data_IF_459509375224
#
_entry.id   IF_459509375224
#
_cell.length_a   1.000
_cell.length_b   1.000
_cell.length_c   1.000
_cell.angle_alpha   90.00
_cell.angle_beta   90.00
_cell.angle_gamma   90.00
#
_symmetry.space_group_name_H-M   'P 1'
#
loop_
_entity.id
_entity.type
_entity.pdbx_description
1 polymer ?
#
# COMPACT_ATOMS: atom_id res chain seq x y z
N UNK A 1 -24.73 28.38 -44.07
CA UNK A 1 -24.60 26.79 -44.71
C UNK A 1 -23.17 26.37 -45.15
N UNK A 2 -22.61 25.20 -44.07
CA UNK A 2 -22.93 24.12 -44.49
C UNK A 2 -23.07 23.95 -42.71
N UNK A 3 -24.01 23.39 -41.83
CA UNK A 3 -24.31 22.35 -41.91
C UNK A 3 -23.94 21.23 -40.34
N UNK A 4 -24.05 21.76 -39.31
CA UNK A 4 -23.91 20.87 -37.81
C UNK A 4 -24.40 19.31 -37.78
N UNK A 5 -23.81 18.87 -38.60
CA UNK A 5 -24.43 17.31 -38.94
C UNK A 5 -23.25 16.16 -38.66
N UNK A 6 -22.28 16.00 -38.17
CA UNK A 6 -20.88 15.52 -37.86
C UNK A 6 -20.78 14.96 -36.74
N UNK A 7 -20.99 15.67 -35.40
CA UNK A 7 -20.78 15.21 -34.07
C UNK A 7 -21.46 14.77 -33.05
N UNK A 8 -22.38 13.87 -33.81
CA UNK A 8 -23.26 13.46 -33.27
C UNK A 8 -23.96 12.07 -32.99
N UNK A 9 -23.25 11.12 -34.08
CA UNK A 9 -23.15 9.87 -34.66
C UNK A 9 -22.46 8.93 -33.75
N UNK A 10 -22.04 9.01 -32.62
CA UNK A 10 -21.26 8.13 -32.16
C UNK A 10 -21.57 6.80 -30.74
N UNK A 11 -22.93 7.66 -29.81
CA UNK A 11 -23.37 7.36 -29.32
C UNK A 11 -24.42 6.38 -28.78
N UNK A 12 -24.34 5.22 -29.67
CA UNK A 12 -25.84 4.36 -29.52
C UNK A 12 -25.52 3.00 -30.50
N UNK A 13 -24.55 2.16 -29.80
CA UNK A 13 -24.71 1.09 -30.48
C UNK A 13 -24.56 0.03 -29.00
N UNK A 14 -25.79 -0.89 -29.14
CA UNK A 14 -25.73 -2.01 -27.94
C UNK A 14 -24.76 -2.76 -27.76
N UNK A 15 -23.32 -2.80 -27.58
CA UNK A 15 -22.54 -3.43 -27.55
C UNK A 15 -21.96 -4.00 -25.97
N UNK A 16 -22.10 -5.13 -25.79
CA UNK A 16 -22.07 -6.15 -24.59
C UNK A 16 -20.43 -6.60 -24.70
N UNK A 17 -19.17 -5.36 -24.87
CA UNK A 17 -18.36 -5.87 -24.59
C UNK A 17 -17.44 -5.64 -23.51
N UNK A 18 -17.19 -6.73 -22.95
CA UNK A 18 -16.28 -7.15 -22.50
C UNK A 18 -14.56 -7.04 -23.43
N UNK A 19 -14.00 -6.05 -23.47
CA UNK A 19 -12.74 -6.46 -24.42
C UNK A 19 -11.38 -5.65 -23.39
N UNK A 20 -10.62 -6.74 -22.88
CA UNK A 20 -9.38 -6.55 -21.54
C UNK A 20 -8.42 -5.25 -23.64
N UNK A 21 -8.34 -4.66 -22.34
CA UNK A 21 -7.57 -3.22 -22.69
C UNK A 21 -7.02 -2.44 -21.59
N UNK A 22 -5.86 -1.48 -21.07
CA UNK A 22 -5.75 -1.12 -20.11
C UNK A 22 -5.48 -0.34 -19.51
N UNK A 23 -6.83 -0.11 -19.15
CA UNK A 23 -6.84 0.76 -17.75
C UNK A 23 -8.74 0.37 -17.75
N UNK A 24 -8.64 -0.48 -16.58
CA UNK A 24 -10.02 -1.06 -16.40
C UNK A 24 -11.23 0.23 -15.60
N UNK A 25 -11.51 1.00 -16.59
CA UNK A 25 -12.57 2.14 -16.07
C UNK A 25 -13.88 1.07 -15.90
N UNK A 26 -13.96 0.97 -14.65
CA UNK A 26 -15.24 0.40 -14.12
C UNK A 26 -16.57 1.08 -14.44
N UNK A 27 -16.73 0.78 -15.62
CA UNK A 27 -18.98 1.94 -16.10
C UNK A 27 -19.90 0.78 -16.08
N UNK A 28 -21.15 1.57 -15.79
CA UNK A 28 -22.08 0.56 -15.77
C UNK A 28 -23.00 1.55 -17.04
N UNK A 29 -23.72 1.70 -17.41
CA UNK A 29 -24.51 2.21 -18.11
C UNK A 29 -26.01 1.01 -18.12
N UNK A 30 -27.26 1.93 -17.54
CA UNK A 30 -28.05 1.15 -17.21
C UNK A 30 -29.60 2.46 -17.64
N UNK A 31 -30.80 1.71 -17.92
CA UNK A 31 -32.07 2.43 -18.02
C UNK A 31 -32.70 1.89 -16.80
N UNK A 32 -33.32 2.64 -16.28
CA UNK A 32 -34.39 2.38 -15.26
C UNK A 32 -36.00 2.82 -15.43
N UNK A 33 -37.12 2.31 -15.20
CA UNK A 33 -38.53 3.29 -15.35
C UNK A 33 -38.96 4.41 -13.71
N UNK A 34 -38.90 5.45 -13.50
CA UNK A 34 -38.73 5.89 -12.09
C UNK A 34 -40.33 7.30 -12.81
N UNK A 35 -41.07 6.81 -11.75
CA UNK A 35 -42.33 7.52 -12.16
C UNK A 35 -43.27 7.41 -13.28
N UNK A 36 -42.95 6.70 -14.05
CA UNK A 36 -43.49 6.28 -15.61
C UNK A 36 -42.67 6.57 -16.74
N UNK A 37 -41.31 7.46 -16.33
CA UNK A 37 -40.75 7.55 -16.90
C UNK A 37 -38.97 6.77 -17.41
N UNK A 38 -38.42 6.52 -18.53
CA UNK A 38 -37.33 6.08 -18.55
C UNK A 38 -36.33 7.19 -18.05
N UNK A 39 -35.19 6.43 -17.56
CA UNK A 39 -33.81 7.89 -16.74
C UNK A 39 -33.30 6.41 -17.25
N UNK A 40 -32.10 6.97 -18.16
CA UNK A 40 -30.67 6.31 -18.60
C UNK A 40 -29.74 7.30 -17.41
N UNK A 41 -28.42 6.00 -16.63
CA UNK A 41 -27.81 5.74 -16.07
C UNK A 41 -26.65 5.94 -17.03
N UNK A 42 -25.47 6.34 -16.30
CA UNK A 42 -24.71 6.67 -16.54
C UNK A 42 -23.45 6.14 -14.99
N UNK A 43 -22.39 5.20 -15.34
CA UNK A 43 -21.57 5.10 -13.92
C UNK A 43 -20.22 4.68 -14.34
N UNK A 44 -19.40 5.55 -13.87
CA UNK A 44 -18.06 5.51 -14.10
C UNK A 44 -17.05 5.80 -13.06
N UNK A 45 -16.39 4.72 -12.79
CA UNK A 45 -15.23 5.12 -11.65
C UNK A 45 -14.27 5.45 -11.91
N UNK A 46 -13.42 6.54 -11.92
CA UNK A 46 -12.18 6.92 -12.42
C UNK A 46 -11.07 6.27 -11.07
N UNK A 47 -10.23 6.70 -11.09
CA UNK A 47 -8.63 6.75 -10.06
C UNK A 47 -9.00 7.79 -8.97
N UNK A 48 -9.67 9.30 -9.40
CA UNK A 48 -9.25 9.94 -8.33
C UNK A 48 -10.91 10.41 -8.05
N UNK A 49 -11.76 10.18 -9.47
CA UNK A 49 -13.15 10.20 -8.93
C UNK A 49 -14.41 9.64 -9.10
N UNK A 50 -15.64 9.80 -9.07
CA UNK A 50 -16.55 8.99 -9.61
C UNK A 50 -17.49 9.84 -10.64
N UNK A 51 -17.62 9.74 -11.54
CA UNK A 51 -18.97 10.27 -12.58
C UNK A 51 -20.06 9.40 -12.40
N UNK A 52 -20.82 9.80 -12.13
CA UNK A 52 -22.60 9.56 -11.98
C UNK A 52 -23.81 11.07 -12.95
N UNK A 53 -24.06 10.15 -14.00
CA UNK A 53 -25.07 11.11 -14.84
C UNK A 53 -26.43 10.28 -14.76
N UNK A 54 -26.93 10.91 -14.66
CA UNK A 54 -28.90 10.75 -14.36
C UNK A 54 -29.64 11.54 -15.42
N UNK A 55 -29.91 11.03 -16.96
CA UNK A 55 -31.14 11.72 -17.49
C UNK A 55 -31.88 10.93 -18.43
N UNK A 56 -33.24 11.87 -18.05
CA UNK A 56 -34.08 11.67 -19.12
C UNK A 56 -34.02 11.69 -20.63
N UNK A 57 -33.16 12.72 -21.33
CA UNK A 57 -33.20 13.43 -22.18
C UNK A 57 -32.04 12.89 -23.32
N UNK A 58 -31.37 11.88 -22.80
CA UNK A 58 -30.38 11.38 -22.91
C UNK A 58 -28.96 12.44 -23.78
N UNK A 59 -28.85 13.73 -22.73
CA UNK A 59 -28.09 14.88 -22.97
C UNK A 59 -28.12 14.85 -21.42
N UNK A 60 -26.52 15.57 -21.28
CA UNK A 60 -25.31 15.54 -20.17
C UNK A 60 -25.85 17.35 -20.03
N UNK A 61 -26.63 17.65 -18.81
CA UNK A 61 -27.08 18.92 -18.25
C UNK A 61 -25.99 19.93 -17.19
N UNK A 62 -26.79 19.58 -15.82
CA UNK A 62 -26.07 20.69 -14.84
C UNK A 62 -24.92 19.35 -14.64
N UNK A 63 -23.74 20.24 -13.90
CA UNK A 63 -22.78 19.15 -13.73
C UNK A 63 -22.12 20.04 -12.41
N UNK A 64 -22.37 18.88 -11.58
CA UNK A 64 -22.24 19.51 -10.39
C UNK A 64 -20.85 18.49 -9.73
N UNK A 65 -19.41 19.25 -8.83
CA UNK A 65 -18.60 19.25 -8.38
C UNK A 65 -18.80 18.67 -6.86
N UNK A 66 -18.64 17.56 -6.18
CA UNK A 66 -19.28 17.10 -4.79
C UNK A 66 -17.79 16.83 -4.36
N UNK A 67 -17.41 17.59 -3.24
CA UNK A 67 -16.43 16.88 -2.35
C UNK A 67 -17.01 16.88 -0.88
N UNK A 68 -16.70 15.63 -0.07
CA UNK A 68 -16.39 15.33 1.54
C UNK A 68 -15.83 15.91 2.04
N UNK A 69 -16.69 16.53 2.86
CA UNK A 69 -15.45 17.59 3.63
C UNK A 69 -16.25 16.97 5.53
N UNK A 70 -15.62 16.48 6.29
CA UNK A 70 -15.31 15.90 7.36
C UNK A 70 -14.98 17.47 8.55
N UNK A 71 -15.74 17.82 9.41
CA UNK A 71 -15.97 19.31 9.85
C UNK A 71 -14.46 18.97 11.06
N UNK A 72 -13.23 19.70 10.89
CA UNK A 72 -11.95 19.28 11.75
C UNK A 72 -12.80 20.69 12.75
N UNK A 73 -12.56 20.49 14.03
CA UNK A 73 -12.42 21.73 15.15
C UNK A 73 -11.37 21.09 16.25
N UNK A 74 -11.01 22.53 16.33
CA UNK A 74 -9.59 21.45 17.28
C UNK A 74 -8.73 20.78 16.82
N UNK A 75 -8.78 20.19 16.05
CA UNK A 75 -7.36 19.08 15.16
C UNK A 75 -8.22 17.78 15.79
N UNK A 76 -9.20 17.93 16.25
CA UNK A 76 -10.32 16.18 16.67
C UNK A 76 -11.23 16.10 15.98
N UNK A 77 -11.50 15.02 15.04
CA UNK A 77 -12.49 14.69 13.85
C UNK A 77 -13.66 14.48 14.83
N UNK A 78 -14.77 15.18 14.54
CA UNK A 78 -16.19 14.93 15.00
C UNK A 78 -16.40 13.92 14.60
N UNK A 79 -17.62 12.57 14.88
CA UNK A 79 -18.21 12.52 14.70
C UNK A 79 -19.60 12.47 14.25
N UNK A 80 -19.77 13.87 13.50
CA UNK A 80 -20.71 14.49 12.91
C UNK A 80 -20.91 13.76 11.55
N UNK A 81 -22.09 14.42 10.83
CA UNK A 81 -22.90 13.78 9.98
C UNK A 81 -21.90 14.20 8.29
N UNK A 82 -21.87 13.58 7.65
CA UNK A 82 -20.61 13.90 6.36
C UNK A 82 -21.09 15.11 6.04
N UNK A 83 -20.40 16.16 5.75
CA UNK A 83 -20.58 17.31 5.05
C UNK A 83 -20.41 17.60 3.40
N UNK A 84 -21.57 17.64 2.61
CA UNK A 84 -20.97 17.71 1.16
C UNK A 84 -20.47 18.95 0.71
N UNK A 85 -19.53 19.37 0.27
CA UNK A 85 -19.91 20.46 -0.40
C UNK A 85 -19.90 20.74 -2.02
N UNK A 86 -20.69 21.17 -2.67
CA UNK A 86 -21.21 21.13 -3.90
C UNK A 86 -21.49 22.17 -4.59
N UNK A 87 -20.36 22.19 -5.69
CA UNK A 87 -20.28 23.38 -6.76
C UNK A 87 -20.61 22.84 -8.01
N UNK A 88 -21.91 23.71 -8.16
CA UNK A 88 -21.71 23.76 -10.09
C UNK A 88 -20.63 24.22 -10.64
N UNK A 89 -19.95 23.06 -11.60
CA UNK A 89 -18.97 23.57 -12.64
C UNK A 89 -19.92 24.01 -14.03
N UNK A 90 -21.05 23.78 -14.29
CA UNK A 90 -21.59 24.05 -15.77
C UNK A 90 -23.04 24.09 -15.55
N UNK A 91 -23.68 24.81 -15.70
CA UNK A 91 -24.77 25.23 -15.90
C UNK A 91 -25.39 25.90 -15.49
N UNK A 92 -27.08 26.46 -15.09
CA UNK A 92 -27.72 27.17 -14.06
C UNK A 92 -27.69 26.52 -12.77
N UNK A 93 -27.60 27.07 -11.97
CA UNK A 93 -27.83 26.77 -10.43
C UNK A 93 -29.36 27.15 -9.88
N UNK A 94 -29.97 26.44 -9.72
CA UNK A 94 -31.68 26.54 -9.05
C UNK A 94 -31.83 26.28 -7.31
N UNK A 95 -31.71 26.77 -6.68
CA UNK A 95 -31.77 26.11 -5.13
C UNK A 95 -33.05 24.76 -4.88
N UNK A 96 -33.70 24.80 -6.29
CA UNK A 96 -34.39 23.54 -5.97
C UNK A 96 -33.26 22.11 -6.60
N UNK A 97 -32.58 22.33 -7.27
CA UNK A 97 -31.49 21.27 -8.22
C UNK A 97 -30.26 21.36 -7.04
N UNK A 98 -29.99 22.26 -6.00
CA UNK A 98 -28.42 21.69 -5.50
C UNK A 98 -29.08 21.32 -4.36
N UNK A 99 -30.54 21.62 -3.85
CA UNK A 99 -31.08 20.84 -2.74
C UNK A 99 -31.47 19.08 -2.93
N UNK A 100 -32.17 19.32 -4.45
CA UNK A 100 -32.09 17.47 -5.13
C UNK A 100 -30.76 16.72 -5.19
N UNK A 101 -29.73 17.58 -5.40
CA UNK A 101 -28.04 17.08 -5.83
C UNK A 101 -28.02 16.65 -4.19
N UNK A 102 -28.11 17.52 -2.93
CA UNK A 102 -27.85 17.32 -1.85
C UNK A 102 -28.40 16.10 -0.81
N UNK A 103 -29.83 15.99 -1.62
CA UNK A 103 -30.74 14.96 -0.63
C UNK A 103 -30.25 13.57 -1.65
N UNK A 104 -29.78 13.31 -3.00
CA UNK A 104 -29.25 12.14 -3.29
C UNK A 104 -28.08 11.72 -2.97
N UNK A 105 -26.96 12.91 -2.74
CA UNK A 105 -25.40 12.32 -2.44
C UNK A 105 -25.47 11.80 -0.75
N UNK A 106 -26.60 12.90 0.16
CA UNK A 106 -26.59 12.18 1.07
C UNK A 106 -27.23 10.88 1.60
N UNK A 107 -27.82 10.11 0.57
CA UNK A 107 -28.42 8.49 0.55
C UNK A 107 -27.53 8.25 -0.16
N UNK A 108 -26.67 8.38 -1.10
CA UNK A 108 -25.80 7.53 -1.82
C UNK A 108 -24.25 7.03 -0.33
N UNK A 109 -24.33 8.19 -0.07
CA UNK A 109 -22.92 7.70 0.91
C UNK A 109 -21.86 7.82 0.04
N UNK A 110 -21.31 8.11 -0.61
CA UNK A 110 -20.01 8.42 -1.53
C UNK A 110 -18.99 9.33 -0.75
N UNK A 111 -18.22 8.46 -0.23
CA UNK A 111 -16.86 9.49 0.28
C UNK A 111 -15.92 9.85 -0.41
N UNK A 112 -15.50 9.52 -1.79
CA UNK A 112 -14.88 9.58 -2.96
C UNK A 112 -15.30 10.96 -4.07
N UNK A 113 -14.42 12.08 -4.27
CA UNK A 113 -15.03 12.92 -4.90
C UNK A 113 -15.94 12.99 -5.95
N UNK A 114 -16.86 13.28 -5.99
CA UNK A 114 -18.19 13.04 -7.02
C UNK A 114 -18.18 13.80 -8.30
N UNK A 115 -18.45 13.59 -9.65
CA UNK A 115 -19.25 14.49 -10.51
C UNK A 115 -20.13 14.16 -10.77
N UNK A 116 -20.94 14.62 -10.60
CA UNK A 116 -22.75 14.44 -10.94
C UNK A 116 -23.27 15.37 -12.04
N UNK A 117 -23.99 14.60 -13.04
CA UNK A 117 -25.07 15.47 -13.95
C UNK A 117 -26.50 14.90 -13.63
N UNK A 118 -27.40 15.90 -13.42
CA UNK A 118 -28.90 16.15 -13.04
C UNK A 118 -29.51 16.45 -13.67
N UNK A 119 -30.16 15.66 -14.51
CA UNK A 119 -30.80 16.08 -16.03
C UNK A 119 -32.35 15.66 -16.36
N UNK A 120 -33.02 15.85 -14.87
CA UNK A 120 -34.25 15.01 -14.97
C UNK A 120 -35.29 16.57 -14.97
N UNK A 121 -36.38 16.03 -15.05
CA UNK A 121 -37.72 16.58 -14.83
C UNK A 121 -38.25 17.63 -14.00
N UNK A 122 -38.39 16.62 -12.75
CA UNK A 122 -39.23 16.65 -11.55
C UNK A 122 -37.69 16.31 -10.08
N UNK A 123 -37.63 17.11 -9.57
CA UNK A 123 -36.47 16.95 -8.52
C UNK A 123 -37.54 16.99 -6.79
N UNK A 124 -38.93 16.31 -6.92
CA UNK A 124 -38.95 15.23 -5.78
C UNK A 124 -38.51 14.74 -5.13
N UNK A 125 -38.85 14.68 -3.75
CA UNK A 125 -38.05 13.97 -2.39
C UNK A 125 -38.33 11.99 -3.01
N UNK A 126 -39.50 11.44 -3.94
CA UNK A 126 -39.67 10.22 -3.85
C UNK A 126 -38.66 9.80 -4.92
N UNK A 127 -38.93 10.99 -6.50
CA UNK A 127 -37.95 10.61 -7.69
C UNK A 127 -36.80 10.39 -7.09
N UNK A 128 -36.02 11.04 -6.43
CA UNK A 128 -34.16 11.04 -6.01
C UNK A 128 -34.48 10.45 -5.29
N UNK A 129 -34.96 9.85 -4.10
CA UNK A 129 -35.25 8.07 -3.76
C UNK A 129 -34.96 7.44 -4.60
N UNK A 130 -35.91 7.47 -5.35
CA UNK A 130 -36.07 6.04 -6.40
C UNK A 130 -34.68 5.85 -7.11
N UNK A 131 -34.10 6.91 -7.81
CA UNK A 131 -32.83 6.95 -8.42
C UNK A 131 -31.74 7.22 -7.61
N UNK A 132 -31.91 7.21 -5.97
CA UNK A 132 -30.48 6.92 -5.10
C UNK A 132 -30.70 4.81 -5.08
N UNK A 133 -31.82 4.45 -5.33
CA UNK A 133 -32.13 3.21 -5.31
C UNK A 133 -31.49 2.66 -6.11
N UNK A 134 -32.28 3.04 -7.27
CA UNK A 134 -31.49 2.53 -8.79
C UNK A 134 -30.02 2.41 -8.86
N UNK A 135 -29.36 3.18 -8.43
CA UNK A 135 -28.08 3.93 -8.12
C UNK A 135 -27.41 2.64 -7.02
N UNK A 136 -27.91 2.63 -5.89
CA UNK A 136 -27.25 1.66 -5.20
C UNK A 136 -27.02 0.21 -5.65
N UNK A 137 -28.45 -0.34 -6.24
CA UNK A 137 -28.54 -1.34 -6.80
C UNK A 137 -27.76 -1.67 -8.00
N UNK A 138 -27.18 -0.68 -8.39
CA UNK A 138 -25.95 -0.79 -9.44
C UNK A 138 -24.47 -0.26 -9.14
N UNK A 139 -24.55 0.19 -7.82
CA UNK A 139 -22.85 0.21 -7.13
C UNK A 139 -21.89 -0.17 -7.64
N UNK A 140 -21.35 0.26 -9.18
CA UNK A 140 -19.71 -0.41 -9.56
C UNK A 140 -18.88 0.23 -8.95
N UNK A 141 -18.95 1.37 -8.35
CA UNK A 141 -17.74 2.06 -7.59
C UNK A 141 -17.14 1.31 -6.34
N UNK A 142 -18.14 0.35 -5.68
CA UNK A 142 -17.75 -0.10 -4.49
C UNK A 142 -17.08 -1.40 -5.32
N UNK A 143 -16.13 -1.51 -4.90
CA UNK A 143 -15.39 -2.89 -4.69
C UNK A 143 -16.20 -3.86 -4.33
N UNK A 144 -16.59 -5.03 -4.60
CA UNK A 144 -17.26 -5.89 -3.85
C UNK A 144 -16.51 -6.57 -3.40
N UNK A 145 -14.53 -6.47 -3.65
CA UNK A 145 -14.22 -7.24 -2.88
C UNK A 145 -13.42 -5.81 -1.30
N UNK A 146 -13.62 -6.36 -0.35
CA UNK A 146 -12.74 -5.51 0.63
C UNK A 146 -11.39 -5.18 0.09
N UNK A 147 -10.99 -4.47 0.64
CA UNK A 147 -9.61 -3.19 0.04
C UNK A 147 -8.82 -4.27 1.06
N UNK A 148 -8.38 -5.32 1.11
CA UNK A 148 -6.89 -6.18 1.15
C UNK A 148 -5.47 -5.35 1.33
N UNK A 149 -5.09 -5.82 2.72
CA UNK A 149 -3.83 -4.66 3.39
C UNK A 149 -2.69 -5.97 2.98
N UNK A 150 -1.34 -5.18 2.44
CA UNK A 150 -0.06 -6.38 1.90
C UNK A 150 0.86 -6.07 2.40
N UNK A 151 1.94 -6.55 2.76
CA UNK A 151 2.99 -5.84 3.22
C UNK A 151 4.14 -7.25 2.02
N UNK A 152 4.99 -6.46 1.34
CA UNK A 152 5.59 -6.83 0.26
C UNK A 152 7.52 -6.77 1.22
N UNK A 153 7.86 -8.22 1.59
CA UNK A 153 8.93 -8.38 2.19
C UNK A 153 10.13 -8.59 1.40
N UNK A 154 10.95 -7.80 1.16
CA UNK A 154 12.33 -7.50 0.06
C UNK A 154 13.18 -7.48 0.84
N UNK A 155 14.42 -7.52 0.42
CA UNK A 155 16.10 -7.61 0.88
C UNK A 155 16.85 -8.68 0.23
N UNK A 156 18.12 -8.18 0.36
CA UNK A 156 19.25 -9.72 0.01
C UNK A 156 19.16 -10.37 0.12
N UNK A 157 19.84 -12.08 0.08
CA UNK A 157 19.75 -13.14 0.40
C UNK A 157 20.32 -13.08 2.05
N UNK A 158 20.21 -13.85 2.93
CA UNK A 158 20.71 -13.62 4.31
C UNK A 158 20.03 -12.67 5.04
N UNK A 159 19.16 -11.65 4.90
CA UNK A 159 18.80 -10.44 5.67
C UNK A 159 18.09 -11.15 6.64
N UNK A 160 17.00 -12.07 6.49
CA UNK A 160 16.05 -12.59 7.07
C UNK A 160 14.69 -12.50 7.18
N UNK A 161 14.50 -12.28 6.14
CA UNK A 161 12.97 -11.74 5.31
C UNK A 161 11.82 -13.13 5.73
N UNK A 162 12.61 -14.55 5.77
CA UNK A 162 11.24 -15.39 6.07
C UNK A 162 11.18 -15.56 7.55
N UNK A 163 12.07 -15.04 8.58
CA UNK A 163 12.38 -15.24 9.74
C UNK A 163 11.51 -14.08 10.33
N UNK A 164 11.44 -12.88 9.59
CA UNK A 164 10.46 -11.68 9.47
C UNK A 164 8.95 -12.12 9.36
N UNK A 165 8.97 -12.56 8.35
CA UNK A 165 7.36 -13.34 8.06
C UNK A 165 6.73 -14.03 9.42
N UNK A 166 7.43 -14.72 9.56
CA UNK A 166 7.18 -15.92 10.52
C UNK A 166 6.96 -14.71 11.92
N UNK A 167 7.99 -13.78 12.60
CA UNK A 167 7.58 -13.22 13.24
C UNK A 167 6.62 -12.25 13.66
N UNK A 168 6.43 -11.48 12.52
CA UNK A 168 5.31 -10.06 12.07
C UNK A 168 4.21 -10.61 11.80
N UNK A 169 4.11 -12.35 11.62
CA UNK A 169 2.62 -13.07 11.27
C UNK A 169 2.06 -13.55 12.68
N UNK A 170 2.99 -14.06 13.49
CA UNK A 170 3.02 -13.93 15.39
C UNK A 170 2.60 -12.99 16.26
N UNK A 171 2.98 -11.76 15.60
CA UNK A 171 2.66 -10.63 16.26
C UNK A 171 1.70 -10.16 15.78
N UNK A 172 0.89 -9.89 14.79
CA UNK A 172 -0.23 -9.83 14.12
C UNK A 172 -1.26 -10.39 14.79
N UNK A 173 -1.14 -12.08 14.47
CA UNK A 173 -2.21 -12.93 15.01
C UNK A 173 -2.35 -12.57 16.63
N UNK A 174 -1.38 -12.34 17.70
CA UNK A 174 -1.62 -12.48 18.88
C UNK A 174 -2.33 -10.96 19.37
N UNK A 175 -2.20 -9.89 18.49
CA UNK A 175 -2.92 -8.39 18.33
C UNK A 175 -4.22 -8.44 17.74
N UNK A 176 -4.62 -9.69 17.64
CA UNK A 176 -6.43 -10.57 16.94
C UNK A 176 -6.23 -10.14 15.20
N UNK A 177 -5.43 -10.14 14.86
CA UNK A 177 -5.69 -9.71 12.74
C UNK A 177 -5.54 -11.05 12.28
N UNK A 178 -6.16 -11.49 11.35
CA UNK A 178 -6.04 -12.28 10.65
C UNK A 178 -5.14 -12.24 9.49
N UNK A 179 -4.44 -13.33 9.41
CA UNK A 179 -2.79 -12.97 8.80
C UNK A 179 -2.66 -14.32 7.59
N UNK A 180 -2.26 -14.47 6.42
CA UNK A 180 -1.69 -15.11 6.02
C UNK A 180 -0.81 -14.74 4.86
N UNK A 181 0.58 -15.45 5.21
CA UNK A 181 1.59 -15.68 4.33
C UNK A 181 1.23 -16.52 3.22
N UNK A 182 2.13 -15.86 2.29
CA UNK A 182 2.31 -16.08 0.81
C UNK A 182 3.70 -16.19 0.39
N UNK A 183 3.96 -17.49 0.05
CA UNK A 183 5.36 -17.74 -0.40
C UNK A 183 5.41 -17.27 -1.99
N UNK A 184 6.45 -16.65 -2.31
CA UNK A 184 6.86 -16.62 -3.63
C UNK A 184 8.14 -16.93 -3.77
N UNK A 185 8.83 -17.44 -2.44
CA UNK A 185 10.23 -18.27 -3.00
C UNK A 185 10.39 -19.47 -3.24
N UNK A 186 10.54 -19.74 -4.65
CA UNK A 186 10.55 -21.14 -4.89
C UNK A 186 11.90 -21.94 -4.32
N UNK A 187 12.61 -21.00 -3.88
CA UNK A 187 14.22 -21.49 -3.46
C UNK A 187 13.81 -21.93 -2.21
N UNK A 188 13.00 -21.84 -1.28
CA UNK A 188 12.86 -21.95 -0.18
C UNK A 188 12.15 -23.19 0.44
N UNK A 189 12.69 -24.34 0.66
CA UNK A 189 13.01 -25.83 1.29
C UNK A 189 12.20 -26.10 2.35
N UNK A 190 12.65 -25.61 3.11
CA UNK A 190 12.45 -25.41 5.05
C UNK A 190 11.41 -24.22 4.90
N UNK A 191 10.56 -23.73 5.39
CA UNK A 191 9.32 -22.76 5.43
C UNK A 191 9.28 -23.16 7.25
N UNK A 192 9.64 -21.97 7.97
CA UNK A 192 9.51 -22.07 9.48
C UNK A 192 8.18 -21.54 9.80
N UNK A 193 7.03 -21.60 8.99
CA UNK A 193 5.60 -21.62 9.15
C UNK A 193 4.91 -22.00 8.09
N UNK A 194 3.30 -22.17 7.93
CA UNK A 194 2.66 -23.01 6.79
C UNK A 194 2.35 -21.73 6.26
N UNK A 195 2.93 -21.62 4.77
CA UNK A 195 2.12 -20.36 3.94
C UNK A 195 0.62 -20.78 3.73
N UNK A 196 -0.13 -20.12 3.10
CA UNK A 196 -1.56 -20.23 2.73
C UNK A 196 -1.54 -20.12 1.44
N UNK A 197 -0.39 -19.79 0.65
CA UNK A 197 -0.53 -19.71 -0.93
C UNK A 197 0.41 -19.68 -1.26
N UNK A 198 1.67 -20.68 -1.87
CA UNK A 198 2.67 -21.14 -2.12
C UNK A 198 3.06 -21.09 -3.92
N UNK A 199 4.07 -20.79 -4.16
CA UNK A 199 4.44 -20.12 -5.58
C UNK A 199 4.76 -21.96 -6.02
N UNK A 200 5.10 -22.96 -5.54
CA UNK A 200 5.53 -24.13 -5.36
C UNK A 200 4.20 -24.99 -6.11
N UNK A 201 3.78 -24.37 -5.59
CA UNK A 201 2.07 -25.01 -6.44
C UNK A 201 1.61 -24.89 -7.92
N UNK A 202 2.49 -24.40 -8.51
CA UNK A 202 2.57 -23.92 -10.02
C UNK A 202 3.66 -23.72 -10.77
N UNK A 203 4.94 -23.72 -9.73
CA UNK A 203 6.19 -23.92 -10.27
C UNK A 203 7.07 -24.61 -9.09
N UNK A 204 7.93 -25.68 -9.71
CA UNK A 204 9.29 -26.47 -9.17
C UNK A 204 10.06 -25.63 -9.45
N UNK A 205 11.19 -25.16 -8.25
CA UNK A 205 12.53 -24.58 -8.77
C UNK A 205 13.27 -25.78 -9.73
N UNK A 206 13.63 -27.21 -8.68
CA UNK A 206 14.81 -28.23 -9.32
C UNK A 206 13.89 -28.71 -10.70
N UNK A 207 12.37 -28.51 -11.12
CA UNK A 207 11.96 -29.34 -12.02
C UNK A 207 12.49 -28.65 -13.13
N UNK A 208 12.23 -27.01 -12.75
CA UNK A 208 13.17 -26.29 -13.72
C UNK A 208 14.08 -26.10 -14.52
N UNK A 209 15.20 -26.45 -13.34
CA UNK A 209 16.45 -26.21 -13.51
C UNK A 209 17.07 -27.35 -14.10
N UNK A 210 16.31 -29.03 -14.00
CA UNK A 210 16.54 -30.23 -14.89
C UNK A 210 15.97 -29.89 -16.24
N UNK A 211 14.85 -29.69 -16.44
CA UNK A 211 13.92 -29.57 -17.60
C UNK A 211 14.29 -28.61 -18.87
N UNK A 212 14.89 -27.30 -17.88
CA UNK A 212 15.32 -26.50 -18.96
C UNK A 212 17.00 -26.10 -19.04
N UNK A 213 17.91 -27.11 -18.41
CA UNK A 213 19.10 -27.40 -18.08
C UNK A 213 19.33 -25.85 -17.64
N UNK A 214 18.77 -25.17 -16.93
CA UNK A 214 19.58 -24.00 -16.28
C UNK A 214 20.42 -24.04 -14.93
N UNK A 215 21.00 -23.08 -14.80
CA UNK A 215 21.08 -22.57 -13.24
C UNK A 215 20.28 -22.36 -12.30
N UNK A 216 20.17 -22.47 -11.20
CA UNK A 216 19.68 -21.81 -10.03
C UNK A 216 18.91 -20.25 -10.10
N UNK A 217 19.78 -19.40 -10.55
CA UNK A 217 18.98 -18.28 -10.50
C UNK A 217 18.99 -18.07 -11.63
N UNK A 218 18.96 -18.52 -12.69
CA UNK A 218 18.51 -19.15 -14.67
C UNK A 218 17.01 -18.94 -13.83
N UNK A 219 16.83 -20.68 -13.21
CA UNK A 219 15.43 -20.83 -13.05
C UNK A 219 14.50 -20.17 -12.33
N UNK A 220 15.05 -18.78 -11.11
CA UNK A 220 14.50 -18.21 -10.31
C UNK A 220 13.84 -17.22 -11.09
N UNK A 221 14.63 -16.69 -12.47
CA UNK A 221 13.90 -15.85 -12.83
C UNK A 221 13.19 -16.65 -13.54
N UNK A 222 13.10 -17.78 -14.35
CA UNK A 222 11.50 -18.35 -15.04
C UNK A 222 10.73 -18.40 -14.27
N UNK A 223 11.11 -19.17 -13.18
CA UNK A 223 9.53 -19.22 -11.98
C UNK A 223 8.82 -17.74 -11.88
N UNK A 224 9.96 -16.51 -11.49
CA UNK A 224 8.70 -15.52 -11.55
C UNK A 224 8.13 -14.85 -13.03
N UNK A 225 8.87 -14.97 -14.12
CA UNK A 225 8.04 -14.90 -15.07
C UNK A 225 7.04 -15.81 -15.63
N UNK A 226 6.87 -17.10 -14.82
CA UNK A 226 5.72 -18.02 -15.30
C UNK A 226 4.63 -17.42 -14.11
N UNK A 227 4.95 -17.14 -12.77
CA UNK A 227 4.25 -16.33 -11.89
C UNK A 227 3.85 -15.26 -12.54
N UNK A 228 4.17 -14.30 -13.23
CA UNK A 228 3.91 -12.96 -13.76
C UNK A 228 2.77 -13.70 -14.92
N UNK A 229 3.12 -14.71 -16.04
CA UNK A 229 2.04 -15.08 -16.88
C UNK A 229 0.97 -15.72 -15.79
N UNK A 230 0.73 -15.85 -15.54
CA UNK A 230 -0.24 -17.06 -14.20
C UNK A 230 -0.71 -15.99 -13.56
N UNK A 231 -0.76 -14.76 -13.56
CA UNK A 231 -0.65 -13.76 -11.87
C UNK A 231 -2.17 -13.76 -11.55
N UNK A 232 -3.41 -14.05 -13.10
CA UNK A 232 -4.64 -14.83 -12.81
C UNK A 232 -4.89 -15.96 -11.50
N UNK A 233 -3.89 -16.98 -11.50
CA UNK A 233 -4.10 -17.57 -10.54
C UNK A 233 -3.55 -17.21 -9.28
N UNK A 234 -2.59 -16.30 -9.27
CA UNK A 234 -2.68 -15.76 -7.75
C UNK A 234 -3.69 -14.75 -6.98
N UNK A 235 -4.15 -13.99 -8.40
CA UNK A 235 -5.32 -13.17 -7.78
C UNK A 235 -6.52 -14.08 -7.37
N UNK A 236 -6.91 -15.33 -7.96
CA UNK A 236 -7.76 -16.11 -7.85
C UNK A 236 -7.60 -16.49 -6.31
N UNK A 237 -6.51 -16.71 -6.33
CA UNK A 237 -6.11 -17.75 -4.55
C UNK A 237 -5.84 -16.50 -3.72
N UNK A 238 -5.24 -14.94 -3.51
CA UNK A 238 -5.72 -14.38 -2.74
C UNK A 238 -7.02 -13.76 -2.35
N UNK A 239 -8.00 -13.93 -3.47
CA UNK A 239 -9.28 -13.06 -3.21
C UNK A 239 -10.28 -14.47 -2.43
N UNK A 240 -10.16 -16.07 -2.57
CA UNK A 240 -10.34 -16.86 -1.55
C UNK A 240 -9.94 -16.62 -0.03
N UNK A 241 -8.75 -15.88 0.39
CA UNK A 241 -8.70 -15.56 1.29
C UNK A 241 -9.57 -14.61 2.35
N UNK A 242 -10.34 -15.16 2.89
CA UNK A 242 -11.24 -13.74 3.76
C UNK A 242 -10.60 -13.60 4.86
N UNK A 243 -10.76 -11.87 4.38
CA UNK A 243 -10.61 -10.65 5.34
C UNK A 243 -9.35 -11.36 6.28
N UNK A 244 -8.01 -10.93 5.28
CA UNK A 244 -7.27 -11.51 5.84
C UNK A 244 -6.04 -10.56 5.49
N UNK A 245 -4.95 -10.11 6.01
CA UNK A 245 -4.02 -8.91 6.33
C UNK A 245 -3.04 -10.19 5.68
N UNK A 246 -2.08 -9.24 4.32
CA UNK A 246 -1.49 -10.42 3.90
C UNK A 246 0.14 -10.54 4.00
N UNK A 247 1.10 -11.23 3.80
CA UNK A 247 2.31 -10.78 4.14
C UNK A 247 2.91 -11.85 3.16
N UNK A 248 3.82 -11.15 1.83
CA UNK A 248 4.57 -11.57 0.67
C UNK A 248 6.09 -11.73 1.14
N UNK A 249 6.35 -13.14 0.76
CA UNK A 249 7.75 -13.51 1.32
C UNK A 249 8.22 -13.83 -0.01
N UNK A 250 8.85 -13.24 -0.66
CA UNK A 250 9.70 -12.68 -1.95
C UNK A 250 11.23 -13.52 -2.26
N UNK A 251 11.77 -14.07 -2.71
CA UNK A 251 13.38 -14.43 -3.24
C UNK A 251 14.17 -13.36 -2.19
N UNK A 252 15.61 -14.52 -2.72
CA UNK A 252 16.58 -13.47 -1.93
C UNK A 252 17.28 -13.14 -2.64
N UNK A 253 16.81 -13.31 -4.12
CA UNK A 253 18.10 -12.70 -5.34
C UNK A 253 17.96 -11.03 -5.53
N UNK A 254 18.90 -10.24 -5.16
CA UNK A 254 18.60 -8.57 -5.03
C UNK A 254 18.66 -8.23 -6.88
N UNK A 255 18.80 -9.00 -7.47
CA UNK A 255 18.81 -8.87 -9.12
C UNK A 255 16.80 -9.43 -9.50
N UNK A 256 16.36 -9.76 -9.23
CA UNK A 256 15.01 -9.74 -9.40
C UNK A 256 14.37 -8.46 -9.07
N UNK A 257 14.38 -8.07 -8.41
CA UNK A 257 14.39 -6.26 -8.14
C UNK A 257 14.86 -5.26 -8.88
N UNK A 258 16.17 -5.71 -9.31
CA UNK A 258 16.99 -4.39 -9.77
C UNK A 258 16.88 -4.43 -11.27
N UNK A 259 16.87 -5.52 -11.87
CA UNK A 259 16.87 -5.39 -12.83
C UNK A 259 15.97 -6.01 -14.60
N UNK A 260 15.06 -6.90 -13.61
CA UNK A 260 13.50 -7.49 -14.05
C UNK A 260 12.19 -6.53 -13.50
N UNK A 261 11.55 -6.24 -14.58
CA UNK A 261 10.36 -5.56 -14.61
C UNK A 261 9.04 -6.45 -13.97
N UNK A 262 9.51 -7.75 -13.88
CA UNK A 262 8.40 -9.24 -13.39
C UNK A 262 7.74 -8.64 -11.96
N UNK A 263 8.36 -8.21 -10.89
CA UNK A 263 8.29 -8.13 -9.77
C UNK A 263 7.17 -6.98 -9.66
N UNK A 264 8.07 -5.58 -10.32
CA UNK A 264 7.12 -4.63 -10.46
C UNK A 264 5.48 -4.60 -11.25
N UNK A 265 5.62 -5.51 -12.31
CA UNK A 265 4.54 -5.35 -12.85
C UNK A 265 3.47 -6.41 -12.32
N UNK A 266 4.05 -7.63 -10.96
CA UNK A 266 2.96 -8.40 -10.27
C UNK A 266 2.29 -7.23 -9.17
N UNK A 267 3.27 -6.28 -8.76
CA UNK A 267 2.87 -5.91 -7.62
C UNK A 267 1.76 -5.10 -7.92
N UNK A 268 2.15 -3.65 -9.35
CA UNK A 268 1.19 -3.08 -10.18
C UNK A 268 -0.16 -3.45 -10.29
N UNK A 269 -0.19 -4.97 -10.66
CA UNK A 269 -1.49 -5.81 -11.31
C UNK A 269 -2.12 -6.12 -9.90
N UNK A 270 -1.56 -6.11 -8.89
CA UNK A 270 -2.15 -6.29 -7.22
C UNK A 270 -2.89 -5.59 -6.84
N UNK A 271 -1.80 -4.08 -7.01
CA UNK A 271 -2.69 -2.34 -7.18
C UNK A 271 -3.90 -2.52 -7.73
N UNK A 272 -3.95 -2.94 -8.79
CA UNK A 272 -5.41 -2.70 -9.73
C UNK A 272 -6.14 -3.28 -8.87
N UNK A 273 -5.93 -4.94 -8.53
CA UNK A 273 -6.89 -5.40 -7.98
C UNK A 273 -7.76 -4.85 -6.58
N UNK A 274 -7.50 -3.80 -6.04
CA UNK A 274 -7.69 -3.29 -5.25
C UNK A 274 -7.06 -3.52 -3.94
N UNK A 275 -5.84 -3.92 -3.66
CA UNK A 275 -4.78 -4.54 -3.09
C UNK A 275 -3.47 -2.89 -2.73
N UNK A 276 -3.74 -3.15 -1.05
CA UNK A 276 -3.11 -2.01 -0.50
C UNK A 276 -1.79 -2.37 0.13
N UNK A 277 -0.81 -2.32 -0.74
CA UNK A 277 1.01 -2.33 -0.51
C UNK A 277 1.37 -1.84 -0.16
N UNK A 278 2.37 -2.33 1.02
CA UNK A 278 3.63 -1.81 1.56
C UNK A 278 4.97 -2.66 1.82
N UNK A 279 6.06 -2.13 1.00
CA UNK A 279 7.41 -2.81 0.62
C UNK A 279 7.83 -3.06 2.19
N UNK A 280 8.66 -4.03 2.77
CA UNK A 280 9.69 -3.65 3.77
C UNK A 280 10.60 -4.87 3.37
N UNK A 281 11.71 -3.65 3.04
CA UNK A 281 12.98 -3.39 2.75
C UNK A 281 14.12 -4.25 3.83
N UNK A 282 14.59 -5.53 3.93
CA UNK A 282 15.64 -5.97 4.87
C UNK A 282 16.84 -5.72 4.59
N UNK A 283 17.68 -5.30 4.94
CA UNK A 283 18.79 -4.96 5.13
C UNK A 283 19.85 -5.63 6.26
N UNK A 284 20.52 -6.55 6.36
CA UNK A 284 21.27 -6.88 7.32
C UNK A 284 22.20 -5.99 7.96
N UNK A 285 22.14 -5.98 9.17
CA UNK A 285 23.01 -4.67 10.30
C UNK A 285 24.58 -5.25 10.01
N UNK A 286 25.05 -6.36 10.06
CA UNK A 286 26.44 -7.21 9.37
C UNK A 286 27.12 -6.04 8.02
N UNK A 287 26.23 -4.81 7.53
CA UNK A 287 26.92 -4.21 6.49
C UNK A 287 27.46 -2.98 7.03
N UNK A 288 26.94 -2.62 8.11
CA UNK A 288 27.17 -1.84 9.35
C UNK A 288 28.25 -1.57 9.57
N UNK A 289 29.30 -2.57 9.29
CA UNK A 289 30.64 -2.75 10.00
C UNK A 289 31.69 -2.31 9.17
N UNK A 290 31.53 -1.74 7.69
CA UNK A 290 32.49 -1.68 6.65
C UNK A 290 31.74 -0.44 5.85
N UNK A 291 32.38 0.65 5.50
CA UNK A 291 31.71 1.50 5.15
C UNK A 291 31.38 1.44 3.30
N UNK A 292 32.15 0.58 2.84
CA UNK A 292 31.94 0.14 1.54
C UNK A 292 30.52 -0.46 1.43
N UNK A 293 30.76 -1.70 2.18
CA UNK A 293 29.25 -2.25 2.16
C UNK A 293 28.42 -1.41 2.45
N UNK A 294 27.99 -0.60 3.69
CA UNK A 294 26.88 -0.20 4.29
C UNK A 294 26.64 1.03 2.87
N UNK A 295 27.68 1.83 2.39
CA UNK A 295 27.67 2.69 1.01
C UNK A 295 26.31 1.47 0.01
N UNK A 296 27.12 0.50 -0.51
CA UNK A 296 26.69 -0.34 -1.27
C UNK A 296 24.96 -0.96 -0.88
N UNK A 297 24.57 -1.57 0.19
CA UNK A 297 23.68 -1.49 1.01
C UNK A 297 22.57 -0.08 0.90
N UNK A 298 23.08 1.17 0.83
CA UNK A 298 22.48 1.97 0.86
C UNK A 298 22.07 2.28 -1.05
N UNK A 299 22.89 2.14 -1.71
CA UNK A 299 23.10 2.50 -3.14
C UNK A 299 21.55 1.02 -3.70
N UNK A 300 21.79 0.13 -2.92
CA UNK A 300 20.86 -0.94 -3.48
C UNK A 300 19.72 -0.51 -2.65
N UNK A 301 19.23 -0.32 -1.70
CA UNK A 301 18.13 0.05 -0.78
C UNK A 301 17.48 1.17 -1.76
N UNK A 302 17.95 2.15 -2.24
CA UNK A 302 17.91 3.28 -3.19
C UNK A 302 16.93 2.68 -4.52
N UNK A 303 17.98 1.95 -5.21
CA UNK A 303 17.68 1.48 -6.35
C UNK A 303 15.99 0.68 -6.16
N UNK A 304 16.11 -0.25 -5.15
CA UNK A 304 14.69 -0.74 -4.69
C UNK A 304 13.61 0.20 -4.66
N UNK A 305 13.75 0.96 -3.83
CA UNK A 305 12.70 2.16 -3.83
C UNK A 305 12.15 2.65 -5.25
N UNK A 306 12.94 2.88 -6.13
CA UNK A 306 12.95 3.05 -7.01
C UNK A 306 12.27 2.33 -8.66
N UNK A 307 12.45 0.90 -8.04
CA UNK A 307 12.54 0.17 -9.38
C UNK A 307 10.76 -0.27 -8.72
N UNK A 308 10.40 -0.47 -7.35
CA UNK A 308 8.94 -1.01 -6.32
C UNK A 308 7.95 -0.31 -6.94
N UNK A 309 8.39 1.10 -6.90
CA UNK A 309 7.36 2.30 -6.94
C UNK A 309 6.18 2.24 -6.14
N UNK A 310 6.13 1.24 -4.68
CA UNK A 310 5.24 1.12 -3.69
C UNK A 310 6.16 2.07 -2.38
N UNK A 311 5.15 2.36 -1.12
CA UNK A 311 5.27 3.12 -0.19
C UNK A 311 6.52 1.78 0.49
N UNK A 312 6.93 2.72 0.76
CA UNK A 312 8.71 1.80 1.81
C UNK A 312 8.92 1.85 2.78
N UNK A 313 9.36 0.76 3.38
CA UNK A 313 9.69 0.97 5.34
C UNK A 313 11.00 0.06 5.23
N UNK A 314 12.46 0.95 5.11
CA UNK A 314 13.90 -0.21 5.34
C UNK A 314 13.47 -0.33 6.41
N UNK A 315 14.18 -0.89 6.58
CA UNK A 315 14.61 -1.79 8.41
C UNK A 315 16.02 -2.30 7.99
N UNK A 316 16.84 -2.14 9.26
CA UNK A 316 18.08 -2.61 9.00
C UNK A 316 17.98 -3.74 10.30
N UNK A 317 18.17 -5.06 9.88
CA UNK A 317 17.55 -6.17 10.15
C UNK A 317 18.68 -6.58 11.23
N UNK A 318 18.68 -7.71 12.44
CA UNK A 318 19.71 -8.72 12.87
C UNK A 318 20.74 -7.36 14.22
N UNK A 319 19.79 -5.93 14.33
CA UNK A 319 20.58 -5.28 15.34
C UNK A 319 21.12 -5.72 16.37
N UNK A 320 20.69 -6.08 17.33
CA UNK A 320 21.03 -7.46 17.81
C UNK A 320 22.59 -8.44 17.67
N UNK A 321 22.87 -8.72 16.65
CA UNK A 321 23.86 -9.55 16.61
C UNK A 321 24.97 -8.29 16.36
N UNK A 322 24.84 -7.21 15.80
CA UNK A 322 26.05 -6.66 15.39
C UNK A 322 27.36 -6.25 16.24
N UNK A 323 26.90 -6.25 17.44
CA UNK A 323 28.47 -6.39 18.18
C UNK A 323 28.98 -7.39 18.09
N UNK A 324 28.58 -9.29 17.84
CA UNK A 324 29.11 -10.15 17.85
C UNK A 324 30.19 -9.74 16.77
N UNK A 325 29.50 -9.04 15.65
CA UNK A 325 30.99 -9.39 14.35
C UNK A 325 31.80 -7.93 14.22
N UNK A 326 31.67 -7.47 15.32
CA UNK A 326 32.60 -6.26 15.34
C UNK A 326 32.08 -4.81 16.47
N UNK A 327 32.95 -3.79 16.66
CA UNK A 327 32.85 -2.71 16.88
C UNK A 327 32.25 -1.72 15.47
N UNK A 328 30.74 -1.37 15.74
CA UNK A 328 30.86 -0.15 14.69
C UNK A 328 31.17 1.36 14.72
N UNK A 329 31.64 1.66 14.07
CA UNK A 329 32.12 3.17 13.82
C UNK A 329 32.06 4.23 14.45
N UNK A 330 30.04 4.28 14.57
CA UNK A 330 29.58 5.08 14.75
C UNK A 330 28.27 4.41 15.87
N UNK A 331 27.51 4.90 16.17
CA UNK A 331 26.29 4.64 17.10
C UNK A 331 25.51 3.84 15.73
N UNK A 332 24.62 2.95 16.52
CA UNK A 332 23.42 2.54 15.43
C UNK A 332 22.34 3.63 14.76
N UNK A 333 22.42 4.66 15.90
CA UNK A 333 21.75 5.74 15.05
C UNK A 333 22.13 6.66 14.02
N UNK A 334 23.09 6.26 13.27
CA UNK A 334 24.34 6.98 12.65
C UNK A 334 23.99 5.99 11.31
N UNK A 335 23.52 5.03 11.23
CA UNK A 335 23.18 3.45 10.56
C UNK A 335 21.78 3.84 9.93
N UNK A 336 21.01 3.71 10.89
CA UNK A 336 19.65 4.14 10.72
C UNK A 336 18.94 5.16 10.05
N UNK A 337 19.62 6.36 10.74
CA UNK A 337 19.35 7.55 10.09
C UNK A 337 19.86 8.30 8.72
N UNK A 338 21.16 7.31 8.62
CA UNK A 338 21.93 7.60 7.48
C UNK A 338 22.43 9.03 7.54
N UNK A 339 23.26 9.11 8.74
CA UNK A 339 23.76 10.67 9.24
C UNK A 339 24.78 10.54 8.33
N UNK A 340 25.26 12.34 7.86
CA UNK A 340 26.43 12.65 7.35
C UNK A 340 27.06 11.43 6.84
N UNK A 341 27.10 11.56 5.54
CA UNK A 341 27.81 10.33 5.10
C UNK A 341 29.34 10.60 4.28
N UNK A 342 29.67 11.79 4.66
CA UNK A 342 30.99 12.20 4.78
C UNK A 342 31.68 12.12 5.56
N UNK A 343 31.43 11.56 6.86
CA UNK A 343 32.46 10.73 7.70
C UNK A 343 32.62 9.22 7.42
N UNK A 344 32.09 8.92 6.85
CA UNK A 344 32.54 7.70 6.23
C UNK A 344 33.39 7.74 4.74
N UNK A 345 33.26 9.13 4.58
CA UNK A 345 34.45 9.21 3.24
C UNK A 345 35.64 9.07 3.99
N UNK A 346 35.97 9.15 5.18
CA UNK A 346 37.20 9.30 5.65
C UNK A 346 37.60 7.70 6.10
N UNK A 347 37.04 7.07 6.40
CA UNK A 347 36.86 5.53 6.22
C UNK A 347 37.38 5.01 4.91
N UNK A 348 36.85 5.12 3.89
CA UNK A 348 36.37 4.73 2.57
C UNK A 348 37.80 5.62 1.79
N UNK A 349 38.36 6.03 1.95
CA UNK A 349 39.69 6.59 1.44
C UNK A 349 41.24 6.01 2.65
N UNK A 350 41.10 5.75 3.37
CA UNK A 350 41.98 5.05 3.89
C UNK A 350 43.23 4.44 3.45
N UNK A 351 42.83 3.65 2.10
CA UNK A 351 43.95 3.00 1.45
C UNK A 351 44.41 4.07 0.17
N UNK A 352 45.91 3.59 -0.53
CA UNK A 352 46.29 4.34 -1.08
C UNK A 352 45.74 3.90 -2.43
N UNK A 353 45.10 3.03 -3.03
CA UNK A 353 43.83 2.52 -4.31
C UNK A 353 42.49 3.16 -4.11
N UNK A 354 42.00 3.52 -2.69
CA UNK A 354 40.75 4.02 -2.61
C UNK A 354 40.51 5.49 -2.35
N UNK A 355 42.01 6.05 -2.19
CA UNK A 355 42.38 7.74 -1.88
C UNK A 355 41.83 8.50 -3.56
N UNK A 356 42.12 7.54 -4.67
CA UNK A 356 42.10 7.78 -5.99
C UNK A 356 40.34 7.67 -6.19
N UNK A 357 39.60 7.79 -5.34
CA UNK A 357 37.91 7.30 -6.16
C UNK A 357 37.40 8.40 -5.20
N UNK A 358 38.03 9.02 -4.16
CA UNK A 358 37.50 10.05 -3.46
C UNK A 358 36.35 10.98 -3.85
N UNK A 359 36.55 11.35 -5.03
CA UNK A 359 35.73 12.09 -5.88
C UNK A 359 34.65 11.33 -6.14
N UNK A 360 34.66 10.03 -6.29
CA UNK A 360 33.75 8.81 -6.69
C UNK A 360 32.63 8.67 -5.48
N UNK A 361 33.34 8.03 -4.39
CA UNK A 361 32.59 8.08 -3.05
C UNK A 361 32.27 9.48 -2.64
N UNK A 362 32.23 10.69 -2.69
CA UNK A 362 31.64 11.90 -2.33
C UNK A 362 30.10 11.74 -3.25
N UNK A 363 30.70 11.90 -4.43
CA UNK A 363 29.44 12.16 -5.34
C UNK A 363 28.40 11.01 -5.00
N UNK A 364 28.67 9.27 -5.13
CA UNK A 364 27.81 8.73 -4.27
C UNK A 364 27.31 9.03 -2.99
N UNK A 365 27.99 9.68 -1.89
CA UNK A 365 27.33 9.74 -0.72
C UNK A 365 26.37 10.99 -0.96
N UNK A 366 26.73 12.21 -1.60
CA UNK A 366 26.08 13.07 -2.07
C UNK A 366 24.51 12.49 -2.82
N UNK A 367 24.23 11.85 -3.46
CA UNK A 367 23.55 11.43 -4.31
C UNK A 367 22.52 10.50 -2.96
N UNK A 368 23.12 10.02 -2.01
CA UNK A 368 22.04 9.07 -1.19
C UNK A 368 22.19 10.36 0.40
N UNK A 369 22.86 11.28 0.40
CA UNK A 369 22.25 12.07 1.28
C UNK A 369 21.36 13.21 0.61
N UNK A 370 21.70 13.72 -0.80
CA UNK A 370 19.98 14.77 -1.16
C UNK A 370 18.80 14.32 -1.58
N UNK A 371 19.04 13.31 -1.81
CA UNK A 371 17.72 12.44 -1.80
C UNK A 371 16.91 12.06 -0.56
N UNK A 372 17.24 12.11 0.56
CA UNK A 372 17.15 11.68 1.77
C UNK A 372 16.01 10.99 2.21
N UNK A 373 15.94 9.97 1.39
CA UNK A 373 14.95 9.05 1.50
C UNK A 373 15.05 7.76 1.91
N UNK A 374 16.22 7.30 2.25
CA UNK A 374 17.10 6.26 2.71
C UNK A 374 16.96 6.27 4.81
N UNK A 375 16.21 5.88 5.33
CA UNK A 375 15.99 6.02 6.53
C UNK A 375 15.49 4.04 7.18
N UNK A 376 16.06 3.43 8.44
CA UNK A 376 15.68 2.27 8.53
C UNK A 376 15.21 2.31 9.90
N UNK A 377 14.50 1.51 10.06
CA UNK A 377 14.18 0.83 11.38
C UNK A 377 14.80 -0.06 11.91
N UNK A 378 15.26 0.39 13.01
CA UNK A 378 16.32 -1.48 13.86
C UNK A 378 14.68 -2.57 13.93
N UNK A 379 15.68 -3.61 13.07
CA UNK A 379 14.83 -5.12 13.83
C UNK A 379 15.53 -5.83 14.37
N UNK A 380 15.44 -6.14 15.98
CA UNK A 380 15.35 -7.49 17.01
C UNK A 380 14.44 -8.71 16.16
N UNK A 381 14.64 -9.58 15.85
CA UNK A 381 13.05 -10.52 15.66
C UNK A 381 12.85 -11.11 17.07
N UNK A 382 13.49 -11.06 17.90
CA UNK A 382 13.61 -11.18 19.45
C UNK A 382 12.56 -10.48 20.15
N UNK A 383 13.10 -9.18 19.46
CA UNK A 383 12.80 -7.87 20.37
C UNK A 383 11.04 -7.78 19.72
N UNK A 384 10.03 -7.97 21.01
CA UNK A 384 8.60 -7.47 20.45
C UNK A 384 8.43 -6.03 19.93
N UNK A 385 9.08 -4.76 20.75
CA UNK A 385 9.18 -3.58 20.93
C UNK A 385 9.48 -3.08 18.91
N UNK A 386 10.42 -3.79 18.62
CA UNK A 386 11.04 -3.32 16.81
C UNK A 386 10.04 -3.80 15.89
N UNK A 387 9.59 -5.05 16.38
CA UNK A 387 8.16 -5.69 15.52
C UNK A 387 7.43 -5.17 15.34
N UNK A 388 6.60 -4.39 16.76
CA UNK A 388 5.63 -3.64 16.81
C UNK A 388 5.60 -2.01 16.20
N UNK A 389 7.13 -1.17 16.20
CA UNK A 389 7.35 0.15 15.60
C UNK A 389 7.13 -0.31 13.84
N UNK A 390 7.97 -1.66 13.67
CA UNK A 390 8.03 -2.00 11.96
C UNK A 390 6.37 -1.95 11.64
N UNK A 391 5.42 -2.75 12.77
CA UNK A 391 3.90 -3.16 12.12
C UNK A 391 3.37 -1.91 11.86
N UNK A 392 3.67 -0.79 13.32
CA UNK A 392 3.23 0.94 13.03
C UNK A 392 3.13 1.34 11.97
N UNK A 393 4.81 1.34 11.02
CA UNK A 393 4.96 1.90 10.36
C UNK A 393 4.87 1.59 8.73
N UNK A 394 4.47 0.31 8.85
CA UNK A 394 3.90 -0.06 7.84
C UNK A 394 2.68 -0.26 7.22
N UNK A 395 1.29 -0.28 8.89
CA UNK A 395 0.30 0.16 8.55
C UNK A 395 -0.34 1.49 7.97
N UNK A 396 0.56 2.77 9.05
CA UNK A 396 0.46 3.91 8.03
C UNK A 396 1.10 4.30 6.77
N UNK A 397 2.23 3.23 6.59
CA UNK A 397 1.94 3.29 4.63
C UNK A 397 0.98 2.91 3.48
N UNK A 398 0.57 1.61 4.15
CA UNK A 398 -0.12 0.90 3.23
C UNK A 398 -1.45 1.69 3.79
N UNK A 399 -1.83 2.17 4.66
CA UNK A 399 -3.07 2.84 5.33
C UNK A 399 -3.60 2.08 5.52
N UNK A 400 -3.63 1.02 6.62
CA UNK A 400 -4.23 -0.14 7.13
C UNK A 400 -5.03 0.46 7.83
N UNK A 401 -4.05 1.33 8.76
CA UNK A 401 -4.81 2.84 10.03
C UNK A 401 -6.18 2.97 10.08
N UNK A 402 -6.39 3.56 8.15
CA UNK A 402 -7.74 4.09 7.81
C UNK A 402 -8.87 3.12 7.44
N UNK A 403 -8.21 1.94 6.79
CA UNK A 403 -9.49 0.65 6.66
C UNK A 403 -10.39 1.02 7.38
N UNK A 404 -12.03 0.87 6.26
CA UNK A 404 -13.19 1.43 6.50
C UNK A 404 -13.87 -0.21 7.78
N UNK A 405 -13.31 -1.03 7.50
CA UNK A 405 -13.86 -2.94 7.76
C UNK A 405 -13.36 -2.96 8.90
N UNK A 406 -12.32 -2.71 9.65
CA UNK A 406 -12.01 -2.75 11.18
C UNK A 406 -12.94 -1.91 11.90
N UNK A 407 -13.69 -1.97 12.92
CA UNK A 407 -13.93 -1.14 13.71
C UNK A 407 -13.47 0.09 14.43
N UNK A 408 -13.77 1.64 13.50
CA UNK A 408 -13.08 2.35 14.26
C UNK A 408 -12.93 2.41 15.98
N UNK A 409 -11.31 2.30 15.98
CA UNK A 409 -11.33 2.78 17.07
C UNK A 409 -10.69 4.28 16.90
N UNK A 410 -10.90 5.24 17.49
CA UNK A 410 -10.46 6.49 16.87
C UNK A 410 -9.64 6.76 18.33
N UNK A 411 -9.40 5.91 19.12
CA UNK A 411 -8.16 5.62 19.55
C UNK A 411 -6.83 5.33 19.02
N UNK A 412 -6.77 4.33 18.19
CA UNK A 412 -5.81 4.08 17.48
C UNK A 412 -5.32 4.85 16.21
N UNK A 413 -6.40 5.93 15.52
CA UNK A 413 -6.12 7.06 14.69
C UNK A 413 -5.62 8.13 15.18
N UNK A 414 -5.99 8.14 16.88
CA UNK A 414 -5.65 9.56 17.68
C UNK A 414 -4.10 8.95 18.53
N UNK A 415 -3.93 7.40 18.23
CA UNK A 415 -2.43 6.94 18.38
C UNK A 415 -1.71 7.08 17.82
N UNK A 416 -1.98 6.96 16.65
CA UNK A 416 -1.19 6.86 15.10
C UNK A 416 -0.85 8.83 15.05
N UNK A 417 -1.69 9.63 15.27
CA UNK A 417 -1.91 11.11 15.20
C UNK A 417 -1.09 11.72 16.88
N UNK A 418 -1.28 11.22 17.66
CA UNK A 418 -0.29 11.80 18.89
C UNK A 418 0.70 10.61 19.32
N UNK A 419 1.05 10.01 18.17
CA UNK A 419 2.14 8.98 17.90
C UNK A 419 2.92 9.94 16.69
N UNK A 420 2.41 10.96 16.25
CA UNK A 420 3.22 11.70 16.11
C UNK A 420 4.13 12.17 17.07
N UNK A 421 4.68 11.06 17.71
CA UNK A 421 6.06 11.68 18.69
C UNK A 421 7.17 12.11 17.55
N UNK A 422 7.81 13.13 18.43
CA UNK A 422 9.12 13.94 17.96
C UNK A 422 10.03 12.72 17.35
N UNK A 423 10.54 13.08 17.25
CA UNK A 423 11.86 12.06 16.22
C UNK A 423 13.25 11.96 17.78
N UNK A 424 12.40 12.26 18.88
CA UNK A 424 13.12 11.73 20.20
C UNK A 424 12.86 9.95 20.37
N UNK A 425 10.99 9.97 20.41
CA UNK A 425 11.25 8.37 20.89
C UNK A 425 10.72 7.26 20.14
N UNK A 426 11.21 7.85 18.74
CA UNK A 426 11.54 6.24 17.89
C UNK A 426 12.86 5.96 17.86
N UNK A 427 14.32 7.04 18.73
CA UNK A 427 15.22 7.11 18.64
C UNK A 427 16.26 6.60 19.95
N UNK A 428 16.04 7.25 20.85
CA UNK A 428 16.02 6.88 22.82
C UNK A 428 16.18 5.59 22.80
N UNK A 429 15.23 4.97 22.16
CA UNK A 429 14.84 3.28 22.93
C UNK A 429 16.03 2.72 22.03
N UNK A 430 16.27 2.85 21.14
CA UNK A 430 17.07 2.05 20.27
C UNK A 430 18.87 1.95 20.52
N UNK A 431 18.85 2.71 21.38
CA UNK A 431 20.62 3.19 21.99
C UNK A 431 20.31 2.16 23.18
N UNK A 432 19.44 2.86 24.15
CA UNK A 432 19.41 2.61 25.48
C UNK A 432 18.93 0.59 25.26
N UNK A 433 17.91 0.08 24.55
CA UNK A 433 17.54 -1.24 24.35
C UNK A 433 19.00 -2.06 23.76
N UNK A 434 19.75 -1.96 23.05
CA UNK A 434 20.89 -2.53 22.29
C UNK A 434 21.98 -2.19 22.77
N UNK A 435 22.30 -0.67 22.98
CA UNK A 435 23.74 -0.38 23.91
C UNK A 435 23.91 -0.26 25.40
N UNK A 436 22.64 -0.04 25.72
CA UNK A 436 22.73 -0.02 27.68
C UNK A 436 21.74 -0.99 28.30
N UNK A 437 22.17 -1.98 28.36
CA UNK A 437 21.50 -3.21 29.07
C UNK A 437 20.23 -3.05 30.53
N UNK A 438 19.40 -2.63 30.02
CA UNK A 438 18.76 -2.39 31.30
C UNK A 438 16.51 -2.76 30.94
N UNK A 439 16.08 -3.06 31.85
CA UNK A 439 15.16 -3.87 32.36
C UNK A 439 13.65 -3.18 31.33
N UNK A 440 13.56 -4.28 30.21
CA UNK A 440 12.18 -3.73 29.64
C UNK A 440 11.01 -4.45 29.85
N UNK A 441 10.97 -5.54 31.07
CA UNK A 441 9.28 -6.11 31.17
C UNK A 441 8.29 -5.16 31.80
N UNK A 442 8.55 -4.04 31.97
CA UNK A 442 7.21 -3.07 32.86
C UNK A 442 6.26 -2.16 31.91
N UNK A 443 6.96 -1.70 30.72
CA UNK A 443 6.81 -0.85 29.66
C UNK A 443 5.82 -1.76 28.44
N UNK A 444 5.96 -2.83 28.52
CA UNK A 444 5.62 -3.77 27.64
C UNK A 444 4.37 -4.39 28.02
N UNK A 445 4.29 -4.63 29.10
CA UNK A 445 2.90 -5.12 30.13
C UNK A 445 1.87 -3.92 29.66
N UNK A 446 2.19 -2.72 29.65
CA UNK A 446 1.11 -1.38 29.81
C UNK A 446 0.89 -1.32 28.63
N UNK A 447 1.46 -1.40 27.65
CA UNK A 447 0.81 -1.11 26.06
C UNK A 447 0.26 -2.28 25.70
N UNK A 448 0.41 -3.49 26.18
CA UNK A 448 -0.15 -4.87 25.73
C UNK A 448 -1.90 -4.77 26.24
N UNK A 449 -1.50 -4.27 27.97
CA UNK A 449 -3.30 -3.75 28.72
C UNK A 449 -3.97 -2.90 27.42
N UNK A 450 -3.04 -1.51 27.13
CA UNK A 450 -3.94 -0.78 26.31
C UNK A 450 -4.00 -1.43 24.77
N UNK A 451 -3.36 -1.92 24.02
CA UNK A 451 -3.64 -2.41 22.76
C UNK A 451 -4.81 -3.82 23.02
N UNK A 452 -4.52 -4.76 24.27
CA UNK A 452 -5.49 -5.35 24.57
C UNK A 452 -7.36 -5.12 25.03
N UNK A 453 -6.85 -4.02 26.51
CA UNK A 453 -8.05 -3.58 27.07
C UNK A 453 -9.17 -2.78 25.93
N UNK A 454 -8.79 -2.55 24.69
CA UNK A 454 -9.12 -1.75 23.66
C UNK A 454 -10.48 -2.31 23.11
N UNK A 455 -10.10 -3.90 22.97
CA UNK A 455 -11.00 -5.17 22.11
C UNK A 455 -11.79 -5.83 23.44
N UNK A 456 -11.64 -5.40 24.59
CA UNK A 456 -13.02 -6.70 25.58
C UNK A 456 -13.37 -5.95 25.71
N UNK A 457 -14.27 -4.74 25.68
CA UNK A 457 -15.52 -3.81 25.55
C UNK A 457 -16.25 -3.79 24.50
N UNK A 458 -16.39 -5.70 24.21
CA UNK A 458 -17.70 -5.82 23.29
C UNK A 458 -18.46 -7.16 24.28
#
# INVERSE_FOLDING_TARGET
MATSSELTNGFLSSGNTNSDSPSSIKSKAFSAQIKGKIVDFVIIKYSNRIFLAVTEVKKIGNLYSIHTNSPQRNGLFYQGPVIYDIKCVLGAETEEKVVAVRALVEKLQIIEPLLLSLTITTFDFETISEIAEKVLANKCWLSTMPVKFAQIVLGPPGSGKTTYCKAMSLLLKEVGRNVSIINLDPANDELPYTPAVDIKEIVILEEVMNDENIGPNGALVYCMNYLEQNISWLISTLENLKDSYLIFDFPGQSELYTHHTMIRNILQTLEKNDFRLCSVYLVDAHYANDAGKYMSALLLTLNSMIQMETPHVNVLSKVDAVEKYGSLEFGLDFYTEVLDLDYLLESLDKGPLTKKYHKLNKAIAEVVTDYSLVSFLPLSVDNRGTLINIMRAVDKANGCVFGTDEERNIQRLLSCAVGAEWDHDRYGNARDIFMDGGDNDDREEEILKMIATQNVSR
#
